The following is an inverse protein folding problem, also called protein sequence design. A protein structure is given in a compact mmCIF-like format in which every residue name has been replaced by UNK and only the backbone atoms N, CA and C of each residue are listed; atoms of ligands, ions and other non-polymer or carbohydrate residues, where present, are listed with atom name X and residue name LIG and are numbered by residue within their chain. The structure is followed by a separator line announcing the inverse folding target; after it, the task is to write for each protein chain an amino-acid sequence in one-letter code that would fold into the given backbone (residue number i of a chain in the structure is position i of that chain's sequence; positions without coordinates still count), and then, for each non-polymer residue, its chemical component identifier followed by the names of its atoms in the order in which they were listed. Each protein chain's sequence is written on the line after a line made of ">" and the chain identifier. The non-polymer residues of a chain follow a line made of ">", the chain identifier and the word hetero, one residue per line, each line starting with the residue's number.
data_IF_037075645306
#
_entry.id   IF_037075645306
#
_cell.length_a   1.000
_cell.length_b   1.000
_cell.length_c   1.000
_cell.angle_alpha   90.00
_cell.angle_beta   90.00
_cell.angle_gamma   90.00
#
_symmetry.space_group_name_H-M   'P 1'
#
loop_
_entity.id
_entity.type
_entity.pdbx_description
1 polymer ?
#
# COMPACT_ATOMS: atom_id res chain seq x y z
N UNK A 1 -11.56 -7.87 19.31
CA UNK A 1 -11.53 -6.61 18.82
C UNK A 1 -12.57 -5.97 17.87
N UNK A 2 -13.78 -5.82 18.20
CA UNK A 2 -14.91 -5.77 16.96
C UNK A 2 -14.55 -4.79 16.06
N UNK A 3 -13.94 -3.88 15.99
CA UNK A 3 -13.55 -2.69 15.30
C UNK A 3 -12.48 -2.78 14.27
N UNK A 4 -11.23 -3.68 15.14
CA UNK A 4 -10.05 -3.51 14.43
C UNK A 4 -10.37 -5.09 13.32
N UNK A 5 -11.62 -5.88 13.78
CA UNK A 5 -11.46 -7.08 12.76
C UNK A 5 -12.78 -5.95 11.61
N UNK A 6 -13.30 -5.43 11.72
CA UNK A 6 -14.03 -4.44 10.71
C UNK A 6 -13.17 -4.08 10.17
N UNK A 7 -12.32 -3.17 10.40
CA UNK A 7 -11.31 -2.31 9.51
C UNK A 7 -10.31 -3.55 8.66
N UNK A 8 -9.53 -4.30 9.50
CA UNK A 8 -8.99 -5.55 8.89
C UNK A 8 -9.48 -6.08 7.98
N UNK A 9 -10.81 -6.51 7.65
CA UNK A 9 -11.84 -7.04 6.71
C UNK A 9 -11.86 -6.36 5.67
N UNK A 10 -11.98 -4.65 5.81
CA UNK A 10 -12.20 -3.60 4.65
C UNK A 10 -10.99 -3.30 4.05
N UNK A 11 -9.70 -3.29 4.67
CA UNK A 11 -8.76 -3.20 3.86
C UNK A 11 -8.15 -4.10 2.93
N UNK A 12 -8.21 -5.44 3.52
CA UNK A 12 -8.27 -7.16 2.89
C UNK A 12 -9.47 -7.59 2.47
N UNK A 13 -10.17 -6.71 2.18
CA UNK A 13 -11.61 -7.22 0.79
C UNK A 13 -10.95 -7.88 -0.10
N UNK A 14 -11.79 -8.89 -0.35
CA UNK A 14 -11.27 -9.57 -1.63
C UNK A 14 -12.30 -9.32 -2.98
N UNK A 15 -13.49 -8.57 -2.26
CA UNK A 15 -14.59 -8.69 -2.95
C UNK A 15 -14.40 -6.84 -3.33
N UNK A 16 -13.32 -6.25 -3.49
CA UNK A 16 -13.24 -4.79 -3.91
C UNK A 16 -13.07 -4.56 -5.60
N UNK A 17 -13.69 -5.59 -6.41
CA UNK A 17 -13.38 -5.93 -7.53
C UNK A 17 -14.43 -4.47 -7.84
N UNK A 18 -15.27 -4.19 -7.65
CA UNK A 18 -16.12 -3.14 -7.68
C UNK A 18 -15.58 -1.72 -8.00
N UNK A 19 -14.00 -1.66 -7.41
CA UNK A 19 -13.71 -0.04 -7.19
C UNK A 19 -12.20 0.15 -7.91
N UNK A 20 -12.48 1.02 -8.19
CA UNK A 20 -11.35 1.51 -9.65
C UNK A 20 -9.56 1.52 -8.64
N UNK A 21 -9.65 1.50 -7.01
CA UNK A 21 -8.93 0.97 -6.47
C UNK A 21 -8.02 -0.52 -6.49
N UNK A 22 -9.24 -1.92 -6.91
CA UNK A 22 -8.98 -3.04 -7.44
C UNK A 22 -7.74 -3.05 -8.43
N UNK A 23 -8.49 -2.67 -9.23
CA UNK A 23 -7.52 -2.88 -10.50
C UNK A 23 -6.07 -2.26 -10.37
N UNK A 24 -5.99 -0.84 -10.09
CA UNK A 24 -4.62 -0.76 -9.81
C UNK A 24 -3.87 -1.76 -8.96
N UNK A 25 -3.92 -2.32 -7.44
CA UNK A 25 -3.99 -3.11 -6.98
C UNK A 25 -3.58 -4.42 -7.70
N UNK A 26 -4.47 -4.90 -8.67
CA UNK A 26 -4.14 -6.00 -9.29
C UNK A 26 -3.42 -5.62 -10.27
N UNK A 27 -2.99 -4.49 -11.20
CA UNK A 27 -1.91 -4.30 -12.31
C UNK A 27 -1.11 -3.96 -11.34
N UNK A 28 -0.88 -3.44 -10.16
CA UNK A 28 0.30 -3.57 -9.26
C UNK A 28 0.90 -4.97 -9.46
N UNK A 29 0.44 -5.76 -8.78
CA UNK A 29 0.57 -7.06 -8.63
C UNK A 29 1.14 -8.16 -9.86
N UNK A 30 0.39 -7.91 -10.72
CA UNK A 30 0.86 -8.20 -12.06
C UNK A 30 2.12 -7.75 -12.83
N UNK A 31 2.05 -6.25 -12.74
CA UNK A 31 3.25 -6.12 -13.01
C UNK A 31 4.85 -6.63 -12.16
N UNK A 32 4.53 -6.98 -10.70
CA UNK A 32 5.54 -7.49 -9.88
C UNK A 32 5.58 -8.43 -10.30
N UNK A 33 4.89 -9.41 -10.36
CA UNK A 33 5.21 -11.14 -10.70
C UNK A 33 5.66 -10.94 -12.47
N UNK A 34 5.37 -9.65 -13.63
CA UNK A 34 6.26 -9.92 -14.28
C UNK A 34 7.79 -9.96 -14.49
N UNK A 35 7.73 -8.72 -13.31
CA UNK A 35 9.32 -8.47 -12.74
C UNK A 35 10.15 -9.26 -12.57
N UNK A 36 9.25 -10.13 -11.62
CA UNK A 36 9.79 -11.58 -10.40
C UNK A 36 10.55 -12.36 -11.81
N UNK A 37 9.48 -12.68 -13.09
CA UNK A 37 9.50 -13.52 -13.71
C UNK A 37 10.90 -13.37 -14.75
N UNK A 38 11.06 -11.72 -15.22
CA UNK A 38 12.04 -11.20 -15.85
C UNK A 38 13.49 -11.43 -15.08
N UNK A 39 13.32 -11.14 -13.77
CA UNK A 39 14.74 -11.43 -13.16
C UNK A 39 14.75 -13.41 -12.35
N UNK A 40 14.21 -13.82 -13.09
CA UNK A 40 13.70 -15.65 -12.45
C UNK A 40 13.92 -15.91 -11.19
N UNK A 41 13.12 -15.01 -10.91
CA UNK A 41 13.04 -15.18 -9.01
C UNK A 41 11.27 -15.66 -9.01
N UNK A 42 11.36 -17.50 -8.40
CA UNK A 42 10.64 -17.88 -8.22
C UNK A 42 9.93 -18.01 -6.87
N UNK A 43 10.72 -17.56 -6.07
CA UNK A 43 10.32 -17.70 -4.66
C UNK A 43 9.22 -16.98 -3.97
N UNK A 44 8.03 -17.22 -3.93
CA UNK A 44 6.74 -16.98 -3.86
C UNK A 44 6.68 -15.57 -2.28
N UNK A 45 7.72 -15.93 -1.48
CA UNK A 45 8.05 -15.36 -0.46
C UNK A 45 8.46 -14.04 -0.75
N UNK A 46 9.26 -14.17 -1.63
CA UNK A 46 10.31 -12.68 -1.96
C UNK A 46 8.62 -11.86 -3.00
N UNK A 47 8.11 -12.85 -3.76
CA UNK A 47 7.08 -11.52 -4.33
C UNK A 47 6.00 -11.44 -3.04
N UNK A 48 5.77 -12.21 -1.74
CA UNK A 48 4.24 -12.07 -1.06
C UNK A 48 5.50 -10.66 -0.47
N UNK A 49 6.53 -10.66 -0.23
CA UNK A 49 7.22 -9.48 0.32
C UNK A 49 6.94 -8.09 -0.34
N UNK A 50 7.23 -8.23 -1.40
CA UNK A 50 7.00 -6.62 -2.49
C UNK A 50 5.63 -6.87 -2.50
N UNK A 51 4.85 -7.29 -2.51
CA UNK A 51 3.14 -6.75 -2.40
C UNK A 51 2.95 -6.29 -1.07
N UNK A 52 3.40 -6.60 0.02
CA UNK A 52 3.23 -6.21 1.70
C UNK A 52 3.87 -4.91 1.49
N UNK A 53 4.96 -4.99 1.14
CA UNK A 53 5.92 -3.34 0.70
C UNK A 53 5.39 -2.42 0.19
N UNK A 54 4.68 -2.83 -1.01
CA UNK A 54 3.95 -1.57 -1.90
C UNK A 54 2.89 -1.32 -1.24
N UNK A 55 1.96 -2.18 -0.94
CA UNK A 55 0.19 -2.05 -0.53
C UNK A 55 0.26 -1.45 1.21
N UNK A 56 0.16 -2.74 2.10
CA UNK A 56 0.32 -2.46 3.62
C UNK A 56 1.22 -1.33 3.76
N UNK A 57 2.97 -1.43 3.60
CA UNK A 57 3.83 -0.39 4.45
C UNK A 57 3.68 0.95 3.83
N UNK A 58 3.48 1.35 2.68
CA UNK A 58 3.30 2.06 1.92
C UNK A 58 2.40 3.14 2.11
N UNK A 59 1.06 2.48 1.88
CA UNK A 59 -0.77 2.55 1.64
C UNK A 59 -1.14 2.69 3.06
N UNK A 60 -1.42 1.27 3.16
CA UNK A 60 -2.59 1.07 4.43
C UNK A 60 -1.72 1.42 5.80
N UNK A 61 -0.64 1.04 6.32
CA UNK A 61 0.68 1.87 7.10
C UNK A 61 0.00 3.48 7.34
N UNK A 62 -0.20 4.13 6.10
CA UNK A 62 -0.20 5.87 5.97
C UNK A 62 -1.54 5.94 6.15
N UNK A 63 -2.37 5.42 5.85
CA UNK A 63 -3.93 5.74 6.17
C UNK A 63 -4.04 5.45 7.71
N UNK A 64 -3.94 4.23 8.12
CA UNK A 64 -4.10 4.13 9.78
C UNK A 64 -3.26 4.42 10.62
N UNK A 65 -2.56 5.56 10.27
CA UNK A 65 -1.63 6.17 11.32
C UNK A 65 -1.59 8.00 11.29
N UNK A 66 -2.30 8.15 9.67
CA UNK A 66 -2.74 9.45 9.52
C UNK A 66 -4.38 9.65 9.00
N UNK A 67 -5.20 9.18 10.44
CA UNK A 67 -6.21 9.45 9.79
C UNK A 67 -7.00 10.79 9.81
N UNK A 68 -6.53 11.43 10.11
CA UNK A 68 -6.49 13.54 9.70
C UNK A 68 -6.50 13.66 8.04
N UNK A 69 -5.97 12.91 7.32
CA UNK A 69 -5.76 13.25 6.05
C UNK A 69 -6.84 12.66 5.59
N UNK A 70 -7.99 11.73 6.00
CA UNK A 70 -9.14 10.92 5.62
C UNK A 70 -10.50 11.73 5.37
N UNK A 71 -10.10 11.69 7.11
CA UNK A 71 -11.37 12.34 8.29
C UNK A 71 -10.71 13.18 8.24
N UNK A 72 -12.02 14.52 9.25
CA UNK A 72 -11.81 15.77 9.37
C UNK A 72 -11.65 15.70 10.76
N UNK A 73 -11.32 14.95 11.46
CA UNK A 73 -11.12 14.97 12.92
C UNK A 73 -9.36 15.33 13.26
N UNK A 74 -9.27 15.96 14.52
CA UNK A 74 -7.97 16.93 14.94
C UNK A 74 -7.42 15.25 15.02
N UNK A 75 -6.36 15.13 14.70
CA UNK A 75 -5.28 13.85 15.33
C UNK A 75 -4.53 14.58 16.41
N UNK A 76 -4.81 14.19 17.08
CA UNK A 76 -4.56 14.20 19.14
C UNK A 76 -3.30 13.21 19.14
N UNK A 77 -2.20 14.23 18.61
CA UNK A 77 -0.84 13.40 18.73
C UNK A 77 -0.35 13.20 20.01
N UNK A 78 0.51 12.28 19.97
CA UNK A 78 0.69 11.91 21.34
C UNK A 78 -0.43 11.28 22.84
N UNK A 79 -1.60 10.56 22.02
CA UNK A 79 -2.53 10.19 23.16
C UNK A 79 -3.07 8.82 22.69
N UNK A 80 -3.59 8.42 24.00
CA UNK A 80 -4.01 6.98 23.94
C UNK A 80 -4.58 6.13 22.61
N UNK A 81 -5.17 6.94 21.49
CA UNK A 81 -5.67 6.40 20.37
C UNK A 81 -4.67 5.98 19.88
N UNK A 82 -3.89 7.38 19.60
CA UNK A 82 -2.60 7.00 18.09
C UNK A 82 -1.75 5.52 19.01
N UNK A 83 -1.43 5.76 19.80
CA UNK A 83 -0.78 4.53 20.49
C UNK A 83 -1.79 3.17 20.46
N UNK A 84 -2.55 2.97 20.06
CA UNK A 84 -3.55 2.01 20.26
C UNK A 84 -3.56 1.80 18.22
N UNK A 85 -3.33 3.03 17.45
CA UNK A 85 -3.68 2.87 15.99
C UNK A 85 -2.09 2.32 15.65
N UNK A 86 -1.04 2.68 16.42
CA UNK A 86 -0.04 2.07 16.21
C UNK A 86 0.80 0.80 16.29
N UNK A 87 -0.24 0.13 17.70
CA UNK A 87 -0.10 -1.19 18.06
C UNK A 87 -0.76 -1.72 17.39
N UNK A 88 -2.13 -1.56 17.06
CA UNK A 88 -2.77 -2.09 15.55
C UNK A 88 -2.38 -2.27 14.27
N UNK A 89 -1.88 -0.81 13.54
CA UNK A 89 -0.74 -0.99 12.44
C UNK A 89 0.22 -2.27 12.74
N UNK A 90 1.06 -2.06 13.63
CA UNK A 90 1.96 -3.32 13.74
C UNK A 90 1.75 -4.32 13.56
N UNK A 91 0.33 -4.69 14.56
CA UNK A 91 -0.46 -6.17 14.18
C UNK A 91 -0.50 -6.73 13.14
N UNK A 92 -1.06 -5.74 12.20
CA UNK A 92 -1.06 -5.98 10.60
C UNK A 92 -0.38 -5.88 10.01
N UNK A 93 0.67 -5.09 9.93
CA UNK A 93 2.08 -5.50 9.48
C UNK A 93 2.89 -6.90 9.73
N UNK A 94 2.55 -7.10 10.51
CA UNK A 94 2.92 -8.38 11.07
C UNK A 94 1.91 -9.92 10.57
N UNK A 95 0.58 -9.90 10.20
CA UNK A 95 -0.06 -10.44 9.73
C UNK A 95 0.20 -10.26 7.80
N UNK A 96 0.72 -8.84 7.68
CA UNK A 96 1.27 -9.00 5.99
C UNK A 96 2.89 -9.79 5.88
N UNK A 97 3.68 -10.48 6.92
CA UNK A 97 4.67 -11.12 6.88
C UNK A 97 4.47 -12.46 5.40
N UNK A 98 5.33 -12.93 5.24
CA UNK A 98 5.58 -13.99 4.21
C UNK A 98 4.96 -15.06 4.76
N UNK A 99 5.38 -15.49 6.10
CA UNK A 99 5.34 -16.14 6.99
C UNK A 99 4.62 -16.05 8.43
N UNK A 100 3.79 -16.42 8.93
CA UNK A 100 3.81 -16.37 10.10
C UNK A 100 4.36 -16.86 11.60
N UNK A 101 5.46 -15.48 11.91
CA UNK A 101 6.42 -15.55 12.98
C UNK A 101 5.95 -16.23 14.16
N UNK A 102 6.88 -17.27 14.55
CA UNK A 102 6.25 -17.88 16.20
C UNK A 102 6.74 -16.79 16.87
N UNK A 103 5.26 -16.99 18.31
CA UNK A 103 5.57 -16.40 19.68
C UNK A 103 6.85 -17.01 20.30
N UNK A 104 7.91 -15.61 20.83
CA UNK A 104 9.18 -16.24 21.87
C UNK A 104 9.00 -14.94 22.90
N UNK A 105 9.64 -15.29 24.01
CA UNK A 105 9.29 -15.06 24.93
C UNK A 105 9.86 -13.46 25.20
N UNK A 106 10.89 -13.16 24.37
CA UNK A 106 11.33 -11.68 24.10
C UNK A 106 10.15 -11.49 23.06
N UNK A 107 9.29 -11.37 22.49
CA UNK A 107 8.68 -10.98 21.51
C UNK A 107 8.36 -9.73 22.18
N UNK A 108 8.02 -8.71 20.88
CA UNK A 108 7.36 -7.63 21.45
C UNK A 108 5.75 -7.39 21.94
N UNK A 109 5.65 -6.88 23.01
CA UNK A 109 3.87 -7.14 23.79
C UNK A 109 2.79 -6.47 22.83
N UNK A 110 3.10 -5.95 22.00
CA UNK A 110 2.10 -5.89 21.13
C UNK A 110 1.64 -7.51 20.29
N UNK A 111 2.77 -8.21 20.02
CA UNK A 111 2.83 -9.40 18.84
C UNK A 111 2.43 -10.34 20.14
N UNK A 112 2.66 -10.29 20.94
CA UNK A 112 2.05 -11.35 21.89
C UNK A 112 0.63 -11.67 22.17
N UNK A 113 0.32 -9.86 22.28
CA UNK A 113 -1.22 -9.34 22.92
C UNK A 113 -2.22 -9.78 21.47
N UNK A 114 -1.99 -9.14 19.83
CA UNK A 114 -2.82 -10.33 19.51
C UNK A 114 -2.26 -11.50 18.25
N UNK A 115 -1.36 -11.94 19.37
CA UNK A 115 -1.05 -13.69 18.65
C UNK A 115 -2.26 -14.18 17.60
N UNK A 116 -3.32 -13.91 18.52
CA UNK A 116 -4.38 -14.96 17.42
C UNK A 116 -4.73 -14.24 16.72
N UNK A 117 -4.80 -12.85 16.52
CA UNK A 117 -5.57 -12.56 15.48
C UNK A 117 -4.43 -12.06 14.55
N UNK A 118 -3.22 -12.12 14.40
CA UNK A 118 -2.34 -11.73 13.73
C UNK A 118 -2.59 -12.95 13.00
N UNK A 119 -2.35 -14.43 13.53
CA UNK A 119 -2.62 -15.69 12.13
C UNK A 119 -3.70 -15.46 11.46
N UNK A 120 -5.20 -14.97 12.14
CA UNK A 120 -6.57 -15.10 11.38
C UNK A 120 -6.16 -14.28 10.16
N UNK A 121 -5.83 -12.87 10.69
CA UNK A 121 -5.39 -11.86 9.47
C UNK A 121 -4.38 -12.16 8.71
N UNK A 122 -3.52 -13.14 8.62
CA UNK A 122 -2.25 -13.93 8.41
C UNK A 122 -2.95 -14.45 7.20
N UNK A 123 -4.35 -15.57 7.49
CA UNK A 123 -4.81 -16.07 6.13
C UNK A 123 -5.75 -15.46 5.44
N UNK A 124 -5.91 -14.26 5.83
CA UNK A 124 -7.03 -13.48 5.13
C UNK A 124 -5.96 -12.73 4.21
N UNK A 125 -4.65 -12.05 4.25
CA UNK A 125 -3.98 -11.42 3.47
C UNK A 125 -3.60 -12.13 2.72
N UNK A 126 -2.67 -13.55 2.68
CA UNK A 126 -2.81 -14.50 1.87
C UNK A 126 -3.71 -14.83 0.93
N UNK A 127 -5.10 -15.03 1.81
CA UNK A 127 -6.06 -15.45 0.42
C UNK A 127 -6.49 -13.85 -0.46
N UNK A 128 -6.28 -12.72 0.21
CA UNK A 128 -6.53 -11.30 -0.62
C UNK A 128 -5.54 -11.60 -1.76
N UNK A 129 -4.23 -11.59 -1.42
CA UNK A 129 -3.22 -11.48 -2.66
C UNK A 129 -3.49 -12.43 -3.62
N UNK A 130 -3.69 -13.69 -3.23
CA UNK A 130 -4.53 -14.66 -4.07
C UNK A 130 -4.98 -14.21 -4.87
N UNK A 131 -6.45 -14.19 -4.16
CA UNK A 131 -7.68 -13.71 -5.04
C UNK A 131 -7.84 -12.42 -6.29
N UNK A 132 -6.47 -11.30 -5.62
CA UNK A 132 -6.34 -10.67 -6.87
C UNK A 132 -5.25 -10.96 -7.59
N UNK A 133 -4.26 -11.70 -7.95
CA UNK A 133 -3.78 -12.51 -9.06
C UNK A 133 -4.39 -13.36 -9.60
N UNK A 134 -5.53 -13.72 -9.29
CA UNK A 134 -6.63 -14.57 -9.83
C UNK A 134 -6.69 -14.20 -11.29
N UNK A 135 -6.62 -14.98 -12.55
CA UNK A 135 -7.15 -14.43 -13.81
C UNK A 135 -8.88 -14.41 -13.83
N UNK A 136 -8.88 -13.24 -14.87
CA UNK A 136 -7.77 -12.85 -16.12
C UNK A 136 -7.23 -11.92 -15.13
N UNK A 137 -5.81 -11.09 -16.29
CA UNK A 137 -5.33 -10.16 -15.94
C UNK A 137 -5.93 -8.83 -16.28
N UNK A 138 -5.49 -8.04 -16.03
CA UNK A 138 -6.09 -6.42 -16.38
C UNK A 138 -5.38 -5.88 -17.37
N UNK A 139 -6.08 -5.50 -18.36
CA UNK A 139 -5.12 -4.96 -19.89
C UNK A 139 -4.93 -4.17 -19.33
N UNK A 140 -3.91 -3.61 -19.65
CA UNK A 140 -3.20 -2.02 -19.96
C UNK A 140 -4.43 -0.94 -20.75
N UNK A 141 -5.45 -1.19 -21.21
CA UNK A 141 -6.43 -0.46 -22.11
C UNK A 141 -7.37 -0.64 -20.83
N UNK A 142 -7.96 -0.90 -20.29
CA UNK A 142 -8.43 -1.50 -18.99
C UNK A 142 -8.23 -0.56 -17.92
N UNK A 143 -6.77 -0.75 -17.28
CA UNK A 143 -6.60 0.31 -16.54
C UNK A 143 -6.80 2.01 -16.90
N UNK A 144 -5.48 2.26 -18.24
CA UNK A 144 -6.05 3.76 -18.68
C UNK A 144 -7.24 3.88 -18.91
N UNK A 145 -8.77 3.47 -19.39
CA UNK A 145 -9.94 3.72 -19.39
C UNK A 145 -10.25 4.11 -17.83
N UNK A 146 -10.17 3.44 -16.75
CA UNK A 146 -10.35 3.51 -15.51
C UNK A 146 -9.42 4.35 -14.80
N UNK A 147 -8.46 5.03 -14.84
CA UNK A 147 -7.54 5.84 -14.92
C UNK A 147 -8.12 7.39 -15.44
N UNK A 148 -8.50 7.52 -16.84
CA UNK A 148 -8.82 8.41 -17.33
C UNK A 148 -10.31 8.87 -16.98
N UNK A 149 -11.38 8.24 -16.46
CA UNK A 149 -12.40 8.70 -15.45
C UNK A 149 -12.18 8.62 -14.38
N UNK A 150 -11.25 8.36 -13.56
CA UNK A 150 -10.64 8.74 -12.50
C UNK A 150 -9.94 10.51 -12.67
N UNK A 151 -9.14 10.71 -14.04
CA UNK A 151 -8.73 12.40 -13.89
C UNK A 151 -10.08 12.91 -14.28
N UNK A 152 -11.03 13.06 -14.86
CA UNK A 152 -12.09 13.91 -15.37
C UNK A 152 -12.69 13.89 -14.07
N UNK A 153 -12.87 12.89 -13.10
CA UNK A 153 -13.45 13.20 -12.20
C UNK A 153 -12.99 14.29 -11.08
N UNK A 154 -11.48 14.35 -10.83
CA UNK A 154 -10.53 15.15 -10.01
C UNK A 154 -10.19 16.71 -10.76
N UNK A 155 -10.35 16.41 -12.46
CA UNK A 155 -10.23 17.85 -13.34
C UNK A 155 -10.44 19.18 -12.33
N UNK A 156 -9.51 20.03 -12.37
CA UNK A 156 -9.50 21.11 -11.56
C UNK A 156 -9.07 21.38 -10.28
N UNK A 157 -9.05 20.28 -9.29
CA UNK A 157 -9.16 19.91 -7.99
C UNK A 157 -7.89 20.77 -8.22
N UNK A 158 -6.78 20.70 -8.37
CA UNK A 158 -5.63 20.75 -8.18
C UNK A 158 -4.68 22.36 -8.95
N UNK A 159 -4.19 22.66 -8.19
CA UNK A 159 -3.35 24.03 -9.55
C UNK A 159 -2.14 23.75 -10.04
N UNK A 160 -2.09 22.69 -10.92
CA UNK A 160 -1.27 22.47 -11.88
C UNK A 160 0.25 23.20 -12.11
N UNK A 161 -0.22 24.72 -12.60
CA UNK A 161 1.02 25.51 -12.34
C UNK A 161 1.67 25.95 -11.69
N UNK A 162 1.17 25.87 -10.13
CA UNK A 162 1.72 26.00 -9.03
C UNK A 162 2.54 24.83 -8.51
N UNK A 163 2.21 23.72 -9.19
CA UNK A 163 2.88 22.47 -8.78
C UNK A 163 4.05 22.07 -9.62
N UNK A 164 3.74 22.83 -10.69
CA UNK A 164 5.30 22.98 -12.14
C UNK A 164 6.05 23.79 -11.30
N UNK A 165 5.45 25.00 -10.78
CA UNK A 165 6.53 26.01 -9.91
C UNK A 165 7.40 25.85 -9.32
N UNK A 166 7.21 25.09 -8.53
CA UNK A 166 7.12 24.26 -7.18
C UNK A 166 8.24 23.18 -7.62
N UNK A 167 7.73 22.34 -8.30
CA UNK A 167 8.80 21.48 -9.08
C UNK A 167 10.36 22.09 -9.66
N UNK A 168 9.85 23.16 -10.59
CA UNK A 168 11.08 23.37 -11.22
C UNK A 168 11.72 24.16 -10.10
N UNK A 169 11.71 25.79 -9.15
CA UNK A 169 12.29 26.33 -8.53
C UNK A 169 13.32 25.01 -7.19
N UNK A 170 12.05 24.20 -6.87
CA UNK A 170 12.99 23.35 -5.81
C UNK A 170 13.80 22.06 -6.29
N UNK A 171 13.32 21.66 -7.52
CA UNK A 171 14.11 20.43 -7.66
C UNK A 171 14.92 20.25 -9.35
N UNK A 172 14.73 21.33 -10.16
CA UNK A 172 14.78 21.62 -11.58
C UNK A 172 15.97 22.22 -11.15
N UNK A 173 15.78 23.26 -10.91
CA UNK A 173 16.90 24.71 -10.80
C UNK A 173 18.06 24.45 -10.39
N UNK A 174 18.01 23.59 -9.03
CA UNK A 174 19.53 23.35 -8.39
C UNK A 174 20.20 22.87 -8.65
N UNK A 175 19.69 21.51 -9.37
CA UNK A 175 20.02 20.30 -9.90
C UNK A 175 19.95 20.04 -11.91
N UNK A 176 20.38 22.12 -12.15
CA UNK A 176 19.77 22.03 -13.27
C UNK A 176 21.25 21.50 -14.16
N UNK A 177 22.12 21.57 -14.07
CA UNK A 177 23.97 21.54 -14.63
C UNK A 177 24.09 19.54 -14.48
N UNK A 178 23.35 18.80 -13.81
CA UNK A 178 23.76 17.62 -13.55
C UNK A 178 22.57 16.69 -14.06
N UNK A 179 21.61 17.83 -14.03
CA UNK A 179 20.03 17.10 -15.14
C UNK A 179 21.18 17.01 -16.80
N UNK A 180 21.28 18.23 -16.50
CA UNK A 180 21.95 18.49 -18.39
C UNK A 180 23.29 17.38 -19.12
N UNK A 181 23.68 17.48 -17.74
CA UNK A 181 24.98 16.45 -18.14
C UNK A 181 24.55 14.93 -18.29
N UNK A 182 23.65 14.60 -17.66
CA UNK A 182 22.80 13.11 -17.67
C UNK A 182 22.10 13.29 -19.25
N UNK A 183 21.18 14.22 -19.24
CA UNK A 183 20.70 14.55 -20.84
C UNK A 183 21.48 14.63 -22.22
N UNK A 184 22.42 15.03 -22.05
CA UNK A 184 23.62 15.27 -23.03
C UNK A 184 24.36 14.54 -23.18
N UNK A 185 24.82 13.37 -22.42
CA UNK A 185 25.76 11.76 -22.43
C UNK A 185 24.68 11.02 -23.03
N UNK A 186 23.28 11.00 -23.52
CA UNK A 186 22.65 10.40 -24.75
C UNK A 186 22.69 10.74 -26.22
#
# INVERSE_FOLDING_TARGET
>A
MPQMDKLMYALFNPQMHKFCFFYAVKYLFEFLADKASEFQISDQNILHSWKSNCLQLRFWNQLILNLDHVLDVPLARNNYLERSLHSFSQAVAYACAPHPDPIHADSPFNKTLFASEIRRYWSRVVNFYEVVTTPPRVSRTELLNHLEMHQERYQGQFNRNWAIEKLYWNYIRPFHDKIKKVTCNE
#
